data_IF_432335466542
#
_entry.id   IF_432335466542
#
_cell.length_a   1.000
_cell.length_b   1.000
_cell.length_c   1.000
_cell.angle_alpha   90.00
_cell.angle_beta   90.00
_cell.angle_gamma   90.00
#
_symmetry.space_group_name_H-M   'P 1'
#
loop_
_entity.id
_entity.type
_entity.pdbx_description
1 polymer ?
#
# COMPACT_ATOMS: atom_id res chain seq x y z
N UNK A 1 59.41 43.00 14.73
CA UNK A 1 58.77 43.00 16.22
C UNK A 1 57.04 43.41 15.72
N UNK A 2 56.18 42.36 15.00
CA UNK A 2 55.50 41.66 16.32
C UNK A 2 53.82 42.48 15.76
N UNK A 3 53.05 41.62 15.32
CA UNK A 3 52.47 40.39 15.93
C UNK A 3 51.55 39.99 14.70
N UNK A 4 51.08 38.86 14.25
CA UNK A 4 50.30 37.97 13.90
C UNK A 4 49.20 38.18 14.87
N UNK A 5 48.33 37.89 13.99
CA UNK A 5 47.01 37.03 15.01
C UNK A 5 45.80 37.05 13.73
N UNK A 6 45.03 35.74 12.88
CA UNK A 6 43.79 35.12 12.55
C UNK A 6 42.77 34.90 13.42
N UNK A 7 41.89 35.54 13.74
CA UNK A 7 40.46 34.44 13.87
C UNK A 7 39.27 35.44 14.43
N UNK A 8 38.26 34.62 13.79
CA UNK A 8 37.50 34.68 15.10
C UNK A 8 37.15 32.70 15.08
N UNK A 9 37.19 31.86 16.12
CA UNK A 9 37.00 30.50 16.24
C UNK A 9 35.49 30.39 16.26
N UNK A 10 34.95 29.54 15.02
CA UNK A 10 34.70 28.07 15.52
C UNK A 10 33.64 28.12 16.67
N UNK A 11 32.29 28.09 16.14
CA UNK A 11 32.00 26.81 16.98
C UNK A 11 30.38 26.72 16.14
N UNK A 12 30.17 26.03 15.07
CA UNK A 12 28.65 25.53 14.63
C UNK A 12 28.73 24.40 15.43
N UNK A 13 27.86 23.96 16.63
CA UNK A 13 27.19 23.26 17.34
C UNK A 13 27.35 21.60 16.66
N UNK A 14 27.52 20.65 17.04
CA UNK A 14 27.57 19.61 16.50
C UNK A 14 25.93 19.09 16.61
N UNK A 15 25.40 19.45 15.11
CA UNK A 15 24.32 18.50 14.57
C UNK A 15 24.37 17.34 14.99
N UNK A 16 23.94 16.79 16.26
CA UNK A 16 23.54 15.45 16.54
C UNK A 16 23.40 14.83 15.78
N UNK A 17 24.25 13.96 15.02
CA UNK A 17 23.94 12.95 13.96
C UNK A 17 22.88 12.12 14.60
N UNK A 18 21.77 11.99 13.93
CA UNK A 18 20.80 11.30 14.12
C UNK A 18 21.23 10.18 13.28
N UNK A 19 21.45 8.66 14.11
CA UNK A 19 21.54 7.81 13.04
C UNK A 19 20.14 7.49 12.66
N UNK A 20 20.17 7.75 11.50
CA UNK A 20 19.05 6.72 10.51
C UNK A 20 19.52 5.99 9.57
N UNK A 21 19.32 4.63 9.82
CA UNK A 21 19.88 3.74 8.51
C UNK A 21 19.46 3.92 7.18
N UNK A 22 20.10 4.50 6.75
CA UNK A 22 20.00 4.59 5.02
C UNK A 22 19.54 3.08 4.48
N UNK A 23 18.27 3.44 4.40
CA UNK A 23 17.11 3.69 3.27
C UNK A 23 16.08 4.23 4.15
N UNK A 24 15.38 5.41 2.60
CA UNK A 24 14.43 6.26 3.22
C UNK A 24 13.00 5.35 3.18
N UNK A 25 12.82 5.37 4.17
CA UNK A 25 11.78 4.75 5.13
C UNK A 25 10.32 5.46 4.44
N UNK A 26 8.88 4.30 3.19
CA UNK A 26 8.44 5.33 2.83
C UNK A 26 7.19 5.99 3.27
N UNK A 27 7.07 7.19 3.01
CA UNK A 27 6.51 8.01 4.02
C UNK A 27 5.33 7.89 4.04
N UNK A 28 4.18 7.97 5.01
CA UNK A 28 2.97 7.84 5.12
C UNK A 28 1.91 8.22 3.96
N UNK A 29 2.53 9.27 3.59
CA UNK A 29 1.41 10.12 2.27
C UNK A 29 1.93 9.47 1.41
N UNK A 30 2.86 8.81 0.86
CA UNK A 30 3.47 7.83 -0.67
C UNK A 30 2.71 6.63 -0.63
N UNK A 31 2.89 6.03 0.80
CA UNK A 31 2.08 4.65 0.71
C UNK A 31 0.43 4.79 0.78
N UNK A 32 -0.02 5.82 1.17
CA UNK A 32 -1.78 5.77 0.76
C UNK A 32 -1.78 6.22 -0.70
N UNK A 33 -0.83 7.16 -1.24
CA UNK A 33 -1.07 6.91 -3.10
C UNK A 33 -0.74 6.37 -3.45
N UNK A 34 0.08 5.66 -2.91
CA UNK A 34 0.84 4.19 -4.49
C UNK A 34 1.36 3.18 -3.40
N UNK A 35 0.42 2.56 -2.62
CA UNK A 35 0.85 1.24 -2.15
C UNK A 35 1.12 0.27 -2.79
N UNK A 36 0.73 0.02 -4.06
CA UNK A 36 1.33 -0.85 -4.68
C UNK A 36 2.62 -0.77 -5.12
N UNK A 37 3.32 0.29 -5.29
CA UNK A 37 4.51 0.10 -5.82
C UNK A 37 5.35 0.27 -4.89
N UNK A 38 4.79 0.66 -3.61
CA UNK A 38 5.94 1.26 -2.34
C UNK A 38 5.94 -0.17 -1.55
N UNK A 39 4.91 -0.91 -1.38
CA UNK A 39 4.93 -2.10 -0.55
C UNK A 39 4.96 -3.19 -1.64
N UNK A 40 5.83 -4.56 -1.55
CA UNK A 40 5.23 -5.81 -2.30
C UNK A 40 4.18 -6.78 -1.99
N UNK A 41 3.93 -6.45 -0.77
CA UNK A 41 2.86 -7.58 0.18
C UNK A 41 1.80 -6.15 0.90
N UNK A 42 0.74 -6.62 0.99
CA UNK A 42 -0.19 -5.91 1.93
C UNK A 42 0.83 -5.99 3.73
N UNK A 43 1.18 -7.45 3.76
CA UNK A 43 1.84 -7.95 5.04
C UNK A 43 2.72 -7.03 5.16
N UNK A 44 3.54 -6.13 4.64
CA UNK A 44 4.76 -5.56 4.76
C UNK A 44 3.98 -3.58 5.43
N UNK A 45 2.89 -3.81 5.08
CA UNK A 45 1.53 -2.47 5.31
C UNK A 45 1.75 -3.21 7.34
N UNK A 46 0.93 -4.32 7.56
CA UNK A 46 1.09 -5.38 8.60
C UNK A 46 2.24 -4.86 9.27
N UNK A 47 3.15 -5.66 8.67
CA UNK A 47 4.52 -5.63 10.44
C UNK A 47 5.12 -4.51 10.09
N UNK A 48 4.81 -3.17 9.28
CA UNK A 48 6.07 -1.48 9.59
C UNK A 48 5.48 -1.37 10.69
N UNK A 49 6.77 -1.14 11.21
CA UNK A 49 7.19 -0.95 13.12
C UNK A 49 6.68 0.75 13.31
N UNK A 50 6.79 1.33 12.13
CA UNK A 50 6.24 3.17 12.38
C UNK A 50 4.86 3.34 12.34
N UNK A 51 3.74 2.72 11.53
CA UNK A 51 3.11 3.32 11.24
C UNK A 51 1.71 2.84 12.88
N UNK A 52 1.11 3.53 12.82
CA UNK A 52 0.64 3.45 13.93
C UNK A 52 -1.00 2.44 12.76
N UNK A 53 -1.93 1.99 13.98
CA UNK A 53 -3.08 0.54 13.13
C UNK A 53 -3.79 1.76 12.49
N UNK A 54 -3.77 2.73 12.97
CA UNK A 54 -4.95 4.04 11.88
C UNK A 54 -5.34 3.92 10.78
N UNK A 55 -2.87 4.29 10.33
CA UNK A 55 -2.28 4.56 9.04
C UNK A 55 -2.42 3.36 8.21
N UNK A 56 -2.01 2.27 9.08
CA UNK A 56 -2.14 0.54 8.26
C UNK A 56 -3.38 0.56 8.27
N UNK A 57 -4.44 0.98 8.49
CA UNK A 57 -6.36 0.95 8.09
C UNK A 57 -6.13 1.16 7.32
N UNK A 58 -5.53 2.93 6.58
CA UNK A 58 -6.09 3.50 5.91
C UNK A 58 -5.20 3.51 4.58
N UNK A 59 -4.18 2.85 4.75
CA UNK A 59 -3.36 2.73 3.56
C UNK A 59 -4.10 1.39 3.07
N UNK A 60 -4.02 0.35 3.68
CA UNK A 60 -5.01 -0.92 3.49
C UNK A 60 -6.03 -0.67 2.73
N UNK A 61 -6.97 0.16 3.28
CA UNK A 61 -8.43 0.59 2.94
C UNK A 61 -8.12 1.26 1.06
N UNK A 62 -7.28 1.89 1.30
CA UNK A 62 -6.99 2.83 -0.11
C UNK A 62 -6.30 1.56 -0.74
N UNK A 63 -5.61 0.38 -0.82
CA UNK A 63 -4.94 -0.36 -1.67
C UNK A 63 -6.43 -1.49 -2.10
N UNK A 64 -7.03 -1.59 -1.07
CA UNK A 64 -8.37 -2.57 -1.46
C UNK A 64 -9.36 -1.78 -2.20
N UNK A 65 -9.62 -0.50 -2.58
CA UNK A 65 -10.17 0.26 -3.34
C UNK A 65 -9.53 0.04 -4.87
N UNK A 66 -8.47 0.08 -4.98
CA UNK A 66 -7.40 0.25 -6.14
C UNK A 66 -7.83 -1.31 -6.83
N UNK A 67 -7.28 -2.70 -5.94
CA UNK A 67 -7.36 -3.76 -6.54
C UNK A 67 -8.89 -4.50 -6.84
N UNK A 68 -9.63 -3.82 -6.02
CA UNK A 68 -11.54 -3.90 -6.34
C UNK A 68 -11.64 -3.29 -7.85
N UNK A 69 -11.01 -1.85 -8.34
CA UNK A 69 -11.18 -1.48 -9.47
C UNK A 69 -10.49 -2.36 -10.68
N UNK A 70 -9.07 -2.93 -10.38
CA UNK A 70 -8.50 -3.79 -11.60
C UNK A 70 -9.11 -5.37 -11.55
N UNK A 71 -10.21 -5.98 -10.21
CA UNK A 71 -10.94 -6.59 -10.36
C UNK A 71 -12.47 -6.60 -11.52
N UNK A 72 -12.75 -5.84 -11.13
CA UNK A 72 -13.92 -5.05 -12.00
C UNK A 72 -13.67 -5.17 -13.46
N UNK A 73 -12.47 -4.34 -13.56
CA UNK A 73 -11.95 -4.20 -15.22
C UNK A 73 -11.45 -5.58 -15.86
N UNK A 74 -10.60 -6.25 -15.29
CA UNK A 74 -10.24 -7.42 -15.51
C UNK A 74 -11.11 -8.25 -16.27
N UNK A 75 -12.43 -8.47 -15.53
CA UNK A 75 -13.46 -9.52 -16.00
C UNK A 75 -13.85 -8.86 -17.27
N UNK A 76 -13.80 -7.20 -17.80
CA UNK A 76 -14.69 -6.62 -18.80
C UNK A 76 -14.33 -6.86 -20.25
N UNK A 77 -12.60 -6.41 -19.91
CA UNK A 77 -11.45 -6.30 -21.04
C UNK A 77 -10.86 -7.02 -21.32
N UNK A 78 -10.35 -7.92 -20.46
CA UNK A 78 -8.96 -8.62 -20.97
C UNK A 78 -8.90 -10.86 -20.23
N UNK A 79 -10.13 -11.40 -20.41
CA UNK A 79 -10.49 -12.54 -19.64
C UNK A 79 -9.15 -13.51 -19.90
N UNK A 80 -8.49 -13.35 -21.11
CA UNK A 80 -7.30 -13.87 -21.26
C UNK A 80 -5.85 -14.12 -20.24
N UNK A 81 -5.71 -12.52 -20.15
CA UNK A 81 -4.80 -12.03 -19.37
C UNK A 81 -4.45 -12.04 -17.88
N UNK A 82 -5.18 -13.43 -17.66
CA UNK A 82 -5.03 -13.60 -16.27
C UNK A 82 -4.73 -12.84 -14.95
N UNK A 83 -4.72 -11.36 -15.18
CA UNK A 83 -4.37 -10.50 -14.34
C UNK A 83 -4.94 -11.00 -13.00
N UNK A 84 -4.49 -11.87 -11.66
CA UNK A 84 -5.25 -11.76 -10.46
C UNK A 84 -4.73 -10.62 -9.83
N UNK A 85 -5.98 -9.46 -9.24
CA UNK A 85 -6.04 -8.94 -8.01
C UNK A 85 -5.48 -9.41 -7.13
N UNK A 86 -5.00 -8.54 -6.63
CA UNK A 86 -4.37 -9.10 -4.87
C UNK A 86 -5.47 -8.62 -4.19
N UNK A 87 -6.70 -8.57 -4.45
CA UNK A 87 -7.72 -8.26 -3.25
C UNK A 87 -7.76 -9.17 -2.37
N UNK A 88 -7.49 -10.46 -2.35
CA UNK A 88 -7.93 -11.16 -1.55
C UNK A 88 -6.91 -10.91 0.29
N UNK A 89 -5.32 -10.84 -0.78
CA UNK A 89 -4.41 -10.18 0.18
C UNK A 89 -4.57 -9.22 0.89
N UNK A 90 -5.09 -7.93 0.10
CA UNK A 90 -5.89 -6.79 0.98
C UNK A 90 -5.96 -6.83 2.02
N UNK A 91 -7.51 -8.06 1.69
CA UNK A 91 -8.77 -7.78 2.68
C UNK A 91 -8.52 -8.71 3.89
N UNK A 92 -7.40 -9.55 3.71
CA UNK A 92 -6.86 -10.64 4.79
C UNK A 92 -5.87 -9.81 5.54
N UNK A 93 -5.11 -8.59 5.36
CA UNK A 93 -4.39 -7.85 5.75
C UNK A 93 -5.39 -6.93 6.97
N UNK A 94 -6.58 -6.37 5.97
CA UNK A 94 -7.27 -5.23 6.36
C UNK A 94 -7.81 -6.21 7.57
N UNK A 95 -8.20 -6.79 7.68
CA UNK A 95 -9.31 -7.54 8.89
C UNK A 95 -8.24 -7.88 9.88
N UNK A 96 -7.10 -7.40 9.87
CA UNK A 96 -6.68 -7.31 11.23
C UNK A 96 -7.17 -5.95 11.98
N UNK A 97 -7.35 -4.76 11.24
CA UNK A 97 -7.32 -3.45 11.48
C UNK A 97 -9.01 -2.86 11.22
N UNK A 98 -9.62 -3.89 10.62
CA UNK A 98 -10.71 -3.30 10.33
C UNK A 98 -11.60 -4.78 9.66
N UNK A 99 -11.95 -5.40 10.59
CA UNK A 99 -12.76 -6.65 10.49
C UNK A 99 -14.37 -6.45 9.87
N UNK A 100 -15.00 -5.46 9.52
CA UNK A 100 -15.94 -4.78 8.99
C UNK A 100 -15.72 -4.69 7.86
N UNK A 101 -15.16 -3.52 7.32
CA UNK A 101 -14.45 -3.00 6.24
C UNK A 101 -14.30 -4.64 5.34
N UNK A 102 -13.60 -5.21 6.08
CA UNK A 102 -12.95 -6.41 5.04
C UNK A 102 -13.98 -7.20 4.61
N UNK A 103 -15.09 -7.41 5.39
CA UNK A 103 -16.36 -8.38 5.20
C UNK A 103 -16.83 -7.89 4.01
N UNK A 104 -17.16 -6.18 4.20
CA UNK A 104 -17.44 -5.54 2.98
C UNK A 104 -16.87 -5.59 1.86
N UNK A 105 -15.64 -5.39 1.43
CA UNK A 105 -14.48 -5.77 0.11
C UNK A 105 -14.65 -7.51 -0.20
N UNK A 106 -14.79 -8.47 1.01
CA UNK A 106 -15.15 -9.30 0.47
C UNK A 106 -16.00 -9.87 0.10
N UNK A 107 -17.60 -9.18 0.30
CA UNK A 107 -18.44 -9.51 -0.15
C UNK A 107 -19.29 -8.75 -1.62
N UNK A 108 -18.13 -7.31 -1.90
CA UNK A 108 -18.02 -6.81 -3.22
C UNK A 108 -17.37 -7.87 -4.16
N UNK A 109 -16.42 -8.33 -3.85
CA UNK A 109 -15.19 -9.38 -4.63
C UNK A 109 -16.23 -10.43 -5.11
N UNK A 110 -16.56 -10.73 -4.05
CA UNK A 110 -17.66 -12.12 -3.88
C UNK A 110 -18.76 -12.08 -5.59
N UNK A 111 -19.31 -10.45 -5.36
CA UNK A 111 -20.72 -10.17 -6.19
C UNK A 111 -19.82 -10.00 -7.56
N UNK A 112 -18.60 -9.52 -7.73
CA UNK A 112 -18.13 -9.46 -9.12
C UNK A 112 -17.40 -10.27 -9.28
N UNK A 113 -17.11 -11.55 -8.64
CA UNK A 113 -16.46 -12.58 -9.61
C UNK A 113 -17.87 -13.56 -9.92
N UNK A 114 -19.00 -13.72 -9.32
CA UNK A 114 -20.43 -14.25 -9.03
C UNK A 114 -20.69 -13.46 -10.41
N UNK A 115 -20.64 -12.24 -10.54
CA UNK A 115 -21.79 -12.22 -12.02
C UNK A 115 -20.69 -12.56 -13.66
N UNK A 116 -19.30 -11.92 -13.20
CA UNK A 116 -18.31 -12.86 -14.27
C UNK A 116 -18.60 -14.38 -14.60
N UNK A 117 -18.77 -15.06 -13.49
CA UNK A 117 -19.05 -16.59 -13.75
C UNK A 117 -20.34 -16.50 -14.61
N UNK A 118 -21.75 -15.87 -14.37
CA UNK A 118 -23.26 -15.89 -15.11
C UNK A 118 -22.82 -14.93 -16.62
N UNK A 119 -22.07 -13.97 -16.73
CA UNK A 119 -21.58 -13.62 -18.09
C UNK A 119 -21.11 -14.82 -18.65
N UNK A 120 -19.89 -15.47 -18.32
CA UNK A 120 -19.57 -16.48 -19.32
C UNK A 120 -20.28 -17.90 -19.66
N UNK A 121 -20.93 -18.26 -18.66
CA UNK A 121 -22.30 -19.39 -19.35
C UNK A 121 -23.14 -18.36 -20.19
N UNK A 122 -23.67 -17.80 -20.68
CA UNK A 122 -24.27 -16.78 -21.54
C UNK A 122 -23.62 -17.01 -23.02
N UNK A 123 -22.30 -16.85 -22.81
CA UNK A 123 -21.72 -17.01 -24.42
C UNK A 123 -20.78 -18.02 -24.94
N UNK A 124 -21.21 -18.98 -24.24
CA UNK A 124 -20.33 -20.20 -24.25
C UNK A 124 -21.99 -21.18 -25.64
N UNK A 125 -21.82 -21.22 -27.10
CA UNK A 125 -22.94 -22.03 -28.04
C UNK A 125 -23.48 -23.00 -27.41
N UNK A 126 -24.20 -24.04 -27.30
CA UNK A 126 -24.21 -25.66 -27.57
C UNK A 126 -24.19 -25.79 -28.67
#
# INVERSE_FOLDING_TARGET
MDMVEAKPDTNPTPVSQVTSPGVSEPSFVEALVDPVNIFASPQEVVDHPWFSDEEKRTILLSWARDELVIEQVTGKVMPDLQVKSRIDAVVEALSLFDPSAAGEYLSAVQAIRGNRKRAARRTLPH
#
